data_IF_273139348144
#
_entry.id   IF_273139348144
#
_cell.length_a   1.000
_cell.length_b   1.000
_cell.length_c   1.000
_cell.angle_alpha   90.00
_cell.angle_beta   90.00
_cell.angle_gamma   90.00
#
_symmetry.space_group_name_H-M   'P 1'
#
loop_
_entity.id
_entity.type
_entity.pdbx_description
1 polymer ?
#
# COMPACT_ATOMS: atom_id res chain seq x y z
N UNK A 1 12.38 -16.82 7.93
CA UNK A 1 12.25 -15.57 7.92
C UNK A 1 12.19 -14.12 8.58
N UNK A 2 11.82 -14.21 9.77
CA UNK A 2 11.64 -13.26 11.01
C UNK A 2 13.15 -12.12 10.72
N UNK A 3 14.06 -12.91 10.92
CA UNK A 3 15.42 -12.07 11.28
C UNK A 3 15.92 -11.08 10.15
N UNK A 4 16.09 -11.99 8.73
CA UNK A 4 15.94 -11.02 7.64
C UNK A 4 15.16 -9.80 7.48
N UNK A 5 14.34 -9.70 7.58
CA UNK A 5 12.91 -8.71 7.30
C UNK A 5 13.30 -7.94 7.98
N UNK A 6 13.62 -7.82 9.98
CA UNK A 6 14.05 -7.20 10.75
C UNK A 6 15.42 -6.16 10.31
N UNK A 7 16.39 -6.75 9.56
CA UNK A 7 17.89 -6.35 9.32
C UNK A 7 17.06 -5.52 8.29
N UNK A 8 16.78 -5.99 7.41
CA UNK A 8 16.86 -5.09 6.07
C UNK A 8 15.66 -3.71 6.36
N UNK A 9 14.61 -3.90 7.62
CA UNK A 9 14.00 -2.72 7.79
C UNK A 9 14.71 -1.82 8.88
N UNK A 10 15.36 -1.97 9.31
CA UNK A 10 16.55 -1.27 10.37
C UNK A 10 17.52 -0.77 9.56
N UNK A 11 18.40 -0.90 7.91
CA UNK A 11 18.74 -0.66 7.39
C UNK A 11 17.87 0.42 6.59
N UNK A 12 16.54 -0.30 6.33
CA UNK A 12 15.76 0.99 5.64
C UNK A 12 15.53 2.36 6.32
N UNK A 13 15.12 2.24 7.90
CA UNK A 13 14.77 2.61 8.62
C UNK A 13 15.39 4.23 9.28
N UNK A 14 17.34 3.20 8.93
CA UNK A 14 18.05 4.59 9.55
C UNK A 14 18.84 5.52 8.20
N UNK A 15 18.50 4.66 7.15
CA UNK A 15 18.65 6.03 5.66
C UNK A 15 17.76 6.66 5.77
N UNK A 16 16.11 6.47 5.45
CA UNK A 16 15.10 7.76 5.22
C UNK A 16 15.21 8.50 6.76
N UNK A 17 15.18 8.07 7.26
CA UNK A 17 15.05 9.48 8.95
C UNK A 17 16.06 10.35 9.11
N UNK A 18 16.75 10.27 8.17
CA UNK A 18 18.10 11.32 7.89
C UNK A 18 17.74 12.19 7.09
N UNK A 19 17.19 11.53 5.74
CA UNK A 19 16.35 12.97 4.76
C UNK A 19 15.27 13.28 4.63
N UNK A 20 14.13 12.57 5.33
CA UNK A 20 13.00 13.20 5.13
C UNK A 20 12.92 14.36 5.77
N UNK A 21 12.73 15.03 5.40
CA UNK A 21 12.31 16.28 6.13
C UNK A 21 11.16 16.14 6.03
N UNK A 22 9.78 16.25 7.19
CA UNK A 22 8.87 16.20 7.78
C UNK A 22 7.12 17.09 6.60
N UNK A 23 7.86 17.64 5.95
CA UNK A 23 7.17 18.24 4.54
C UNK A 23 6.84 17.25 4.07
N UNK A 24 7.58 16.47 3.28
CA UNK A 24 7.51 15.57 2.20
C UNK A 24 6.16 14.47 2.44
N UNK A 25 6.12 14.05 3.29
CA UNK A 25 5.31 13.05 3.47
C UNK A 25 3.87 12.60 3.90
N UNK A 26 3.40 14.41 4.14
CA UNK A 26 2.33 14.49 4.29
C UNK A 26 1.55 15.36 2.37
N UNK A 27 2.47 14.94 2.03
CA UNK A 27 1.74 15.66 0.74
C UNK A 27 1.87 14.75 -0.51
N UNK A 28 2.36 13.32 0.15
CA UNK A 28 1.86 12.56 -0.97
C UNK A 28 0.57 12.25 -1.61
N UNK A 29 -0.22 12.29 -1.04
CA UNK A 29 -1.81 11.69 -1.08
C UNK A 29 -2.91 13.00 -0.74
N UNK A 30 -2.49 14.28 -1.32
CA UNK A 30 -3.64 15.19 -1.33
C UNK A 30 -4.55 15.23 -2.68
N UNK A 31 -5.70 14.59 -2.95
CA UNK A 31 -6.85 14.67 -4.20
C UNK A 31 -6.61 15.47 -4.95
N UNK A 32 -6.17 17.03 -4.52
CA UNK A 32 -6.24 18.48 -5.20
C UNK A 32 -4.94 18.73 -5.05
N UNK A 33 -3.72 17.78 -6.13
CA UNK A 33 -1.88 18.46 -5.51
C UNK A 33 -2.28 19.27 -7.17
N UNK A 34 -1.79 20.76 -7.02
CA UNK A 34 -1.48 21.91 -7.75
C UNK A 34 -0.16 21.19 -9.05
N UNK A 35 0.68 20.28 -8.63
CA UNK A 35 1.58 19.66 -9.31
C UNK A 35 1.24 18.68 -10.14
N UNK A 36 0.01 17.83 -10.18
CA UNK A 36 -0.59 17.27 -11.00
C UNK A 36 -0.42 18.07 -12.44
N UNK A 37 0.68 17.62 -13.28
CA UNK A 37 0.26 17.56 -14.90
C UNK A 37 -0.86 16.88 -15.23
N UNK A 38 -1.75 17.45 -16.27
CA UNK A 38 -2.64 17.39 -17.44
C UNK A 38 -2.63 15.44 -17.28
N UNK A 39 -1.57 14.97 -18.17
CA UNK A 39 -0.36 13.89 -18.04
C UNK A 39 -0.96 12.88 -16.88
N UNK A 40 0.29 13.26 -16.10
CA UNK A 40 0.02 12.68 -14.77
C UNK A 40 -1.62 12.23 -14.04
N UNK A 41 -2.39 13.29 -14.11
CA UNK A 41 -3.68 12.91 -13.82
C UNK A 41 -4.00 12.02 -14.49
N UNK A 42 -4.08 11.43 -15.81
CA UNK A 42 -4.79 10.92 -17.28
C UNK A 42 -4.23 9.50 -16.41
N UNK A 43 -2.90 9.32 -16.49
CA UNK A 43 -2.04 7.96 -15.40
C UNK A 43 -2.68 7.59 -14.59
N UNK A 44 -2.63 8.33 -13.60
CA UNK A 44 -3.50 8.12 -12.45
C UNK A 44 -4.64 7.21 -12.57
N UNK A 45 -5.71 7.82 -13.56
CA UNK A 45 -7.17 7.90 -13.29
C UNK A 45 -7.33 6.88 -14.65
N UNK A 46 -6.08 6.04 -15.15
CA UNK A 46 -6.26 4.72 -16.01
C UNK A 46 -4.90 3.72 -15.04
N UNK A 47 -4.66 4.16 -13.83
CA UNK A 47 -3.72 3.44 -13.34
C UNK A 47 -2.69 2.60 -13.82
N UNK A 48 -1.87 3.82 -14.95
CA UNK A 48 -0.80 3.68 -15.72
C UNK A 48 0.43 3.63 -15.35
N UNK A 49 0.33 4.61 -13.90
CA UNK A 49 1.50 5.23 -13.30
C UNK A 49 1.79 3.83 -12.05
N UNK A 50 0.90 2.36 -12.19
CA UNK A 50 1.47 1.32 -11.34
C UNK A 50 1.65 0.75 -12.35
N UNK A 51 1.82 0.47 -13.86
CA UNK A 51 3.10 -0.59 -14.19
C UNK A 51 3.91 -0.71 -14.25
N UNK A 52 4.96 0.48 -13.68
CA UNK A 52 6.34 0.07 -13.42
C UNK A 52 6.39 -0.58 -12.10
N UNK A 53 5.36 -1.19 -11.74
CA UNK A 53 5.76 -2.13 -10.33
C UNK A 53 5.36 -3.34 -10.54
N UNK A 54 5.09 -3.99 -12.03
CA UNK A 54 5.54 -5.20 -12.79
C UNK A 54 6.61 -5.68 -12.85
N UNK A 55 7.96 -4.90 -13.31
CA UNK A 55 9.16 -5.16 -13.30
C UNK A 55 9.69 -5.31 -11.50
N UNK A 56 8.78 -4.54 -10.63
CA UNK A 56 9.00 -4.84 -9.07
C UNK A 56 8.73 -6.70 -9.07
N UNK A 57 7.39 -7.02 -9.65
CA UNK A 57 7.29 -8.34 -9.10
C UNK A 57 8.04 -9.42 -10.16
N UNK A 58 8.45 -8.60 -11.35
CA UNK A 58 9.16 -9.90 -12.50
C UNK A 58 11.15 -10.10 -11.18
N UNK A 59 11.08 -8.80 -10.42
CA UNK A 59 12.51 -8.67 -10.05
C UNK A 59 12.19 -9.80 -8.99
N UNK A 60 11.21 -9.83 -8.14
CA UNK A 60 10.22 -10.85 -6.84
C UNK A 60 10.40 -9.94 -5.82
N UNK A 61 10.66 -8.54 -5.94
CA UNK A 61 10.71 -7.55 -5.00
C UNK A 61 9.13 -7.63 -4.51
N UNK A 62 8.12 -7.74 -5.56
CA UNK A 62 6.51 -7.80 -5.12
C UNK A 62 5.61 -8.90 -5.69
N UNK A 63 4.79 -8.97 -5.18
CA UNK A 63 3.65 -9.97 -5.49
C UNK A 63 2.76 -9.24 -6.24
N UNK A 64 2.06 -10.03 -7.44
CA UNK A 64 0.71 -9.40 -7.39
C UNK A 64 -0.26 -9.80 -6.56
N UNK A 65 -0.90 -10.34 -5.57
CA UNK A 65 -1.41 -10.10 -4.81
C UNK A 65 -0.76 -9.99 -3.40
N UNK A 66 -0.70 -9.34 -2.57
CA UNK A 66 -0.50 -8.88 -1.02
C UNK A 66 -1.27 -7.33 -0.41
N UNK A 67 -0.40 -6.99 1.19
CA UNK A 67 -0.49 -5.76 1.06
C UNK A 67 -0.17 -5.10 0.70
N UNK A 68 -0.70 -3.46 0.03
CA UNK A 68 -0.30 -2.55 -0.45
C UNK A 68 1.32 -2.10 -0.02
N UNK A 69 2.06 -1.78 -0.70
CA UNK A 69 3.23 -1.24 0.21
C UNK A 69 3.10 0.32 0.94
N UNK A 70 3.26 0.80 1.88
CA UNK A 70 3.10 1.93 2.44
C UNK A 70 4.44 2.85 2.15
N UNK A 71 4.31 4.23 2.16
CA UNK A 71 5.30 4.94 2.85
C UNK A 71 5.89 4.85 3.96
N UNK A 72 7.40 4.97 4.54
CA UNK A 72 7.97 4.49 5.52
C UNK A 72 7.31 5.81 6.92
N UNK A 73 6.61 6.95 6.38
CA UNK A 73 7.00 8.00 7.04
C UNK A 73 5.00 7.87 7.05
N UNK A 74 4.39 7.27 6.60
CA UNK A 74 3.04 7.65 6.34
C UNK A 74 2.10 7.36 7.56
N UNK A 75 1.64 8.57 7.68
CA UNK A 75 0.73 8.77 8.95
C UNK A 75 -0.82 8.69 8.81
N UNK A 76 -1.32 8.23 9.76
CA UNK A 76 -2.64 8.18 10.29
C UNK A 76 -3.41 9.38 11.03
N UNK A 77 -3.94 10.62 10.46
CA UNK A 77 -4.48 11.91 11.54
C UNK A 77 -3.04 11.98 11.68
N UNK A 78 -2.56 12.37 13.04
CA UNK A 78 -1.17 12.96 13.52
C UNK A 78 -0.26 11.66 13.81
N UNK A 79 -0.76 10.35 13.88
CA UNK A 79 0.51 9.30 14.42
C UNK A 79 0.90 8.69 12.95
N UNK A 80 1.85 7.62 13.49
CA UNK A 80 2.33 7.04 12.50
C UNK A 80 1.68 5.75 12.24
N UNK A 81 1.74 5.23 10.93
CA UNK A 81 0.66 3.64 10.82
C UNK A 81 1.03 2.70 12.14
N UNK A 82 2.91 2.30 12.40
CA UNK A 82 2.88 1.61 13.38
C UNK A 82 2.87 1.76 14.76
N UNK A 83 2.11 2.98 15.18
CA UNK A 83 2.19 3.99 16.27
C UNK A 83 0.53 3.42 16.71
N UNK A 84 -0.53 3.24 15.79
CA UNK A 84 -1.69 3.25 15.93
C UNK A 84 -2.21 2.12 16.07
N UNK A 85 -1.82 0.83 15.38
CA UNK A 85 -1.80 -0.55 15.38
C UNK A 85 -0.04 -1.43 15.77
N UNK A 86 0.31 -2.26 16.83
CA UNK A 86 1.19 -2.91 17.36
C UNK A 86 1.29 -4.26 16.09
N UNK A 87 0.48 -4.87 15.48
CA UNK A 87 0.13 -5.52 14.48
C UNK A 87 0.29 -5.24 13.25
N UNK A 88 0.73 -3.81 12.82
CA UNK A 88 0.60 -3.36 11.73
C UNK A 88 2.08 -4.10 11.38
N UNK A 89 3.16 -4.11 11.96
CA UNK A 89 4.58 -5.37 11.42
C UNK A 89 3.84 -6.51 10.81
N UNK A 90 3.10 -7.57 11.35
CA UNK A 90 2.65 -8.67 11.27
C UNK A 90 2.54 -8.30 9.54
N UNK A 91 1.90 -7.71 8.94
CA UNK A 91 1.71 -7.17 7.17
C UNK A 91 2.57 -7.36 6.57
N UNK A 92 3.79 -7.27 6.68
CA UNK A 92 5.20 -7.37 6.47
C UNK A 92 5.83 -8.88 6.14
N UNK A 93 5.05 -10.04 6.78
CA UNK A 93 5.32 -11.46 6.83
C UNK A 93 5.75 -11.74 5.25
N UNK A 94 4.69 -11.31 4.43
CA UNK A 94 4.62 -11.75 3.13
C UNK A 94 5.37 -10.82 2.37
N UNK A 95 5.37 -10.94 0.84
CA UNK A 95 5.32 -9.68 -0.08
C UNK A 95 4.63 -8.77 0.38
N UNK A 96 4.47 -7.02 -0.35
CA UNK A 96 3.94 -6.66 -0.75
C UNK A 96 3.30 -6.72 -2.04
N UNK A 97 1.93 -6.49 -2.43
CA UNK A 97 1.23 -6.75 -3.51
C UNK A 97 0.96 -5.50 -4.31
N UNK A 98 0.87 -5.30 -5.58
CA UNK A 98 0.08 -4.85 -6.29
C UNK A 98 -1.20 -4.04 -6.42
N UNK A 99 -2.11 -5.79 -5.96
CA UNK A 99 -3.33 -5.45 -5.49
C UNK A 99 -3.14 -6.01 -4.07
N UNK A 100 -4.56 -6.02 -3.26
CA UNK A 100 -4.80 -6.72 -2.46
C UNK A 100 -5.94 -6.87 -1.90
N UNK A 101 -6.19 -7.52 -0.61
CA UNK A 101 -7.53 -7.62 -0.14
C UNK A 101 -8.43 -6.43 0.18
N UNK A 102 -7.73 -5.38 1.17
CA UNK A 102 -7.75 -4.19 1.58
C UNK A 102 -8.08 -2.96 0.09
N UNK A 103 -7.40 -3.67 -0.99
CA UNK A 103 -8.21 -2.61 -1.99
C UNK A 103 -9.53 -2.81 -2.56
N UNK A 104 -9.45 -4.45 -2.76
CA UNK A 104 -10.67 -4.88 -3.14
C UNK A 104 -12.27 -4.78 -2.50
N UNK A 105 -11.83 -4.19 -1.29
CA UNK A 105 -12.92 -3.75 0.11
C UNK A 105 -13.44 -2.55 -0.18
N UNK A 106 -12.82 -1.62 -0.66
CA UNK A 106 -12.84 -0.32 -0.65
C UNK A 106 -11.73 0.50 0.38
N UNK A 107 -11.07 -0.23 0.59
CA UNK A 107 -10.09 0.93 1.52
C UNK A 107 -8.91 1.73 0.87
N UNK A 108 -9.16 2.05 -0.36
CA UNK A 108 -8.52 2.43 -1.14
C UNK A 108 -8.49 4.19 -0.91
N UNK A 109 -7.21 4.92 -1.19
CA UNK A 109 -6.94 6.25 -0.76
C UNK A 109 -6.40 6.70 0.33
N UNK A 110 -6.77 7.91 0.64
CA UNK A 110 -5.80 8.43 2.09
C UNK A 110 -6.65 8.28 3.18
N UNK A 111 -5.64 7.75 4.26
CA UNK A 111 -5.82 7.63 5.74
C UNK A 111 -5.61 8.81 6.60
N UNK A 112 -7.50 9.31 6.69
CA UNK A 112 -6.91 10.67 7.42
C UNK A 112 -7.53 10.20 8.38
N UNK A 113 -8.28 9.25 9.04
CA UNK A 113 -8.69 8.69 10.31
C UNK A 113 -7.96 7.39 10.70
N UNK A 114 -7.83 7.25 11.76
CA UNK A 114 -7.08 5.70 12.26
C UNK A 114 -8.20 5.06 11.93
N UNK A 115 -9.33 5.09 11.69
CA UNK A 115 -10.52 4.00 12.04
C UNK A 115 -9.54 3.10 9.95
N UNK A 116 -9.59 4.24 9.33
CA UNK A 116 -8.98 4.32 7.98
C UNK A 116 -8.39 2.58 8.32
N UNK A 117 -7.14 3.07 8.63
CA UNK A 117 -6.20 2.70 8.94
C UNK A 117 -5.94 1.00 9.40
N UNK A 118 -6.84 1.19 10.69
CA UNK A 118 -7.32 -0.37 11.45
C UNK A 118 -7.92 -1.58 10.26
N UNK A 119 -9.00 -0.50 9.51
CA UNK A 119 -9.82 -1.54 8.94
C UNK A 119 -8.91 -2.09 7.73
N UNK A 120 -8.02 -1.61 7.12
CA UNK A 120 -7.45 -1.65 6.02
C UNK A 120 -6.20 -3.02 6.39
N UNK A 121 -5.79 -2.34 7.70
CA UNK A 121 -4.79 -3.27 8.32
C UNK A 121 -5.75 -4.71 8.84
N UNK A 122 -6.55 -4.68 9.34
CA UNK A 122 -7.30 -5.88 9.24
C UNK A 122 -8.03 -6.59 8.11
N UNK A 123 -7.93 -6.59 6.85
CA UNK A 123 -7.81 -6.57 5.87
C UNK A 123 -6.53 -7.68 5.39
N UNK A 124 -5.74 -7.02 5.35
CA UNK A 124 -4.61 -7.38 5.29
C UNK A 124 -3.74 -8.42 6.08
N UNK A 125 -3.97 -8.56 7.41
CA UNK A 125 -4.12 -9.72 8.48
C UNK A 125 -4.80 -10.69 7.96
N UNK A 126 -5.89 -10.61 7.58
CA UNK A 126 -6.85 -11.54 6.91
C UNK A 126 -6.48 -12.29 6.05
N UNK A 127 -5.78 -11.75 4.96
CA UNK A 127 -5.12 -12.18 3.94
C UNK A 127 -3.83 -13.13 4.09
N UNK A 128 -2.89 -12.13 4.83
CA UNK A 128 -1.77 -13.17 5.62
C UNK A 128 -1.94 -14.48 6.14
N UNK A 129 -2.98 -14.22 6.99
CA UNK A 129 -3.73 -15.14 8.26
C UNK A 129 -4.48 -16.68 6.81
N UNK A 130 -5.26 -16.30 5.82
CA UNK A 130 -5.67 -17.38 5.23
C UNK A 130 -5.13 -17.41 3.67
N UNK A 131 -4.22 -16.85 3.23
CA UNK A 131 -3.54 -17.38 1.65
C UNK A 131 -3.76 -18.44 1.19
N UNK A 132 -4.55 -17.97 0.38
CA UNK A 132 -4.57 -18.94 -0.54
C UNK A 132 -4.63 -19.26 -2.22
N UNK A 133 -3.64 -19.87 -3.00
CA UNK A 133 -3.93 -19.16 -4.55
C UNK A 133 -5.37 -18.88 -5.25
N UNK A 134 -6.39 -19.72 -4.75
CA UNK A 134 -7.90 -19.49 -4.84
C UNK A 134 -8.03 -17.89 -4.66
N UNK A 135 -7.93 -17.78 -3.38
CA UNK A 135 -7.89 -16.20 -2.84
C UNK A 135 -7.45 -15.26 -3.72
N UNK A 136 -6.05 -15.31 -4.05
CA UNK A 136 -5.46 -13.93 -5.08
C UNK A 136 -6.10 -14.43 -6.32
N UNK A 137 -6.57 -15.50 -7.11
CA UNK A 137 -7.45 -15.70 -8.15
C UNK A 137 -8.65 -14.46 -7.91
N UNK A 138 -9.16 -14.68 -6.59
CA UNK A 138 -10.51 -13.98 -6.80
C UNK A 138 -10.18 -12.65 -6.71
N UNK A 139 -8.81 -12.25 -5.93
CA UNK A 139 -8.35 -10.94 -5.70
C UNK A 139 -8.27 -10.40 -6.87
N UNK A 140 -7.68 -11.02 -8.32
CA UNK A 140 -7.15 -10.56 -9.05
C UNK A 140 -8.13 -10.33 -9.96
N UNK A 141 -9.22 -11.20 -10.25
CA UNK A 141 -10.68 -10.79 -10.42
C UNK A 141 -11.41 -9.67 -10.10
N UNK A 142 -11.63 -9.46 -8.77
CA UNK A 142 -12.09 -8.60 -8.08
C UNK A 142 -11.55 -7.18 -8.67
N UNK A 143 -10.03 -6.96 -8.53
CA UNK A 143 -9.62 -6.06 -8.85
C UNK A 143 -9.45 -5.53 -10.47
N UNK A 144 -9.86 -6.57 -11.33
CA UNK A 144 -10.45 -6.26 -12.96
C UNK A 144 -11.19 -5.21 -12.31
N UNK A 145 -12.65 -5.99 -12.08
CA UNK A 145 -14.10 -5.30 -11.60
C UNK A 145 -13.81 -4.06 -11.48
N UNK A 146 -12.86 -3.15 -10.54
CA UNK A 146 -13.23 -2.34 -9.58
C UNK A 146 -12.63 -1.29 -10.82
N UNK A 147 -11.38 -1.69 -11.45
CA UNK A 147 -11.11 -1.20 -12.91
C UNK A 147 -11.90 -0.61 -13.36
N UNK A 148 -12.99 -1.74 -13.91
CA UNK A 148 -13.63 -1.31 -15.30
C UNK A 148 -15.04 -0.43 -14.52
N UNK A 149 -15.24 -0.36 -13.61
CA UNK A 149 -16.25 0.00 -12.63
C UNK A 149 -15.64 1.70 -11.95
N UNK A 150 -15.93 2.10 -13.23
CA UNK A 150 -15.52 4.06 -12.80
C UNK A 150 -16.12 4.38 -11.75
N UNK A 151 -16.24 3.79 -10.79
CA UNK A 151 -16.08 4.14 -9.08
C UNK A 151 -14.78 4.17 -8.18
N UNK A 152 -13.39 4.18 -8.88
CA UNK A 152 -12.42 3.98 -7.65
C UNK A 152 -11.84 5.65 -7.45
N UNK A 153 -12.90 6.48 -7.56
CA UNK A 153 -12.62 7.89 -6.90
C UNK A 153 -13.52 8.24 -6.60
#
# INVERSE_FOLDING_TARGET
>A
MIPYFKRKWREYKESDLTDASDHHAATLTRRDDDRVTRVGAFLRRTSIDELPQLFNVLKGDMSIVGPRPHAAAAKAGNSLYWEVDPRYWARHCIKPGMTGLAQVRGHRGSTDHHQDLIDRLQSDLEYVSDWSIWRDMRIIVATLGVLVHHKAY
#
